data_IF_218213298518
#
_entry.id   IF_218213298518
#
_cell.length_a   1.000
_cell.length_b   1.000
_cell.length_c   1.000
_cell.angle_alpha   90.00
_cell.angle_beta   90.00
_cell.angle_gamma   90.00
#
_symmetry.space_group_name_H-M   'P 1'
#
loop_
_entity.id
_entity.type
_entity.pdbx_description
1 polymer ?
#
# COMPACT_ATOMS: atom_id res chain seq x y z
N UNK A 1 1.90 -11.73 -11.04
CA UNK A 1 0.82 -10.83 -11.28
C UNK A 1 0.27 -10.29 -12.86
N UNK A 2 -0.58 -10.47 -12.92
CA UNK A 2 -0.75 -10.23 -14.24
C UNK A 2 -1.61 -9.10 -13.81
N UNK A 3 -1.38 -7.56 -14.45
CA UNK A 3 -1.76 -5.82 -14.46
C UNK A 3 -3.33 -5.66 -15.44
N UNK A 4 -3.50 -7.01 -16.27
CA UNK A 4 -4.43 -6.58 -17.41
C UNK A 4 -5.80 -6.47 -16.97
N UNK A 5 -6.04 -7.22 -15.32
CA UNK A 5 -7.49 -6.62 -14.92
C UNK A 5 -7.63 -5.85 -14.76
N UNK A 6 -6.69 -4.56 -13.51
CA UNK A 6 -6.35 -3.64 -13.22
C UNK A 6 -6.66 -2.44 -14.03
N UNK A 7 -5.87 -3.24 -15.35
CA UNK A 7 -5.99 -1.86 -15.83
C UNK A 7 -6.87 -1.51 -16.73
N UNK A 8 -7.70 -2.78 -17.25
CA UNK A 8 -9.45 -2.81 -17.31
C UNK A 8 -10.46 -2.06 -16.72
N UNK A 9 -9.83 -2.21 -15.26
CA UNK A 9 -10.84 -1.98 -14.30
C UNK A 9 -10.38 -0.19 -14.57
N UNK A 10 -9.95 0.57 -13.70
CA UNK A 10 -9.39 1.86 -14.39
C UNK A 10 -9.48 2.53 -15.48
N UNK A 11 -9.40 2.05 -16.56
CA UNK A 11 -9.78 2.36 -17.62
C UNK A 11 -11.19 2.69 -17.50
N UNK A 12 -12.40 1.44 -17.20
CA UNK A 12 -14.15 1.23 -17.16
C UNK A 12 -14.08 2.49 -16.21
N UNK A 13 -13.57 2.68 -15.16
CA UNK A 13 -14.08 3.25 -14.12
C UNK A 13 -14.04 4.90 -14.55
N UNK A 14 -12.58 5.23 -15.46
CA UNK A 14 -12.36 6.51 -15.64
C UNK A 14 -13.01 6.92 -16.80
N UNK A 15 -13.45 6.27 -17.34
CA UNK A 15 -14.65 6.43 -18.64
C UNK A 15 -16.03 6.53 -18.50
N UNK A 16 -16.45 6.13 -17.22
CA UNK A 16 -17.52 6.62 -16.09
C UNK A 16 -17.18 7.75 -15.73
N UNK A 17 -16.10 8.74 -15.49
CA UNK A 17 -15.94 9.76 -14.23
C UNK A 17 -15.91 8.93 -13.19
N UNK A 18 -15.96 8.16 -12.93
CA UNK A 18 -15.89 7.01 -11.24
C UNK A 18 -14.14 7.33 -11.03
N UNK A 19 -13.85 8.41 -9.93
CA UNK A 19 -12.36 8.48 -9.45
C UNK A 19 -12.03 7.08 -8.58
N UNK A 20 -11.10 6.41 -8.68
CA UNK A 20 -10.66 5.40 -7.86
C UNK A 20 -8.86 5.73 -7.37
N UNK A 21 -9.09 4.93 -6.40
CA UNK A 21 -7.43 4.34 -6.37
C UNK A 21 -6.81 2.74 -5.97
N UNK A 22 -6.37 2.28 -5.63
CA UNK A 22 -5.56 1.39 -5.31
C UNK A 22 -5.24 0.87 -3.73
N UNK A 23 -5.65 -0.14 -3.49
CA UNK A 23 -5.35 -0.18 -2.03
C UNK A 23 -5.46 -1.24 -1.98
N UNK A 24 -4.99 -2.05 -0.27
CA UNK A 24 -4.44 -3.24 0.07
C UNK A 24 -3.28 -3.84 -0.64
N UNK A 25 -3.20 -4.93 -0.70
CA UNK A 25 -2.24 -5.99 -0.92
C UNK A 25 -1.02 -5.37 -2.04
N UNK A 26 -2.00 -4.73 -3.02
CA UNK A 26 -0.98 -4.36 -4.30
C UNK A 26 -0.73 -3.14 -4.21
N UNK A 27 -1.10 -2.25 -3.17
CA UNK A 27 -0.47 -0.51 -2.51
C UNK A 27 0.43 -1.02 -1.90
N UNK A 28 0.38 -1.89 -0.81
CA UNK A 28 1.43 -2.83 0.16
C UNK A 28 2.84 -2.66 -0.76
N UNK A 29 2.60 -3.88 -1.77
CA UNK A 29 4.02 -4.13 -2.77
C UNK A 29 4.33 -2.81 -3.40
N UNK A 30 3.39 -2.44 -3.77
CA UNK A 30 4.32 -0.86 -4.53
C UNK A 30 5.00 -0.78 -3.50
N UNK A 31 5.15 -0.55 -2.21
CA UNK A 31 5.55 0.53 -1.36
C UNK A 31 6.52 -1.00 -0.32
N UNK A 32 7.27 -2.03 -0.91
CA UNK A 32 7.88 -2.90 -0.44
C UNK A 32 7.73 -3.92 0.59
N UNK A 33 6.72 -4.28 1.03
CA UNK A 33 5.77 -4.79 1.69
C UNK A 33 5.47 -6.31 0.76
N UNK A 34 6.06 -7.10 1.78
CA UNK A 34 5.79 -8.66 0.72
C UNK A 34 4.52 -9.40 1.04
N UNK A 35 3.44 -9.01 0.19
CA UNK A 35 2.07 -9.35 0.31
C UNK A 35 1.81 -10.03 -0.77
N UNK A 36 0.70 -11.55 -0.64
CA UNK A 36 1.07 -12.41 -1.35
C UNK A 36 -0.87 -12.14 -1.86
N UNK A 37 -0.95 -11.76 -3.21
CA UNK A 37 -2.64 -11.52 -3.39
C UNK A 37 -3.44 -12.76 -3.40
N UNK A 38 -3.97 -13.11 -2.32
CA UNK A 38 -5.10 -14.20 -2.51
C UNK A 38 -5.96 -14.38 -3.21
N UNK A 39 -6.26 -15.43 -3.64
CA UNK A 39 -7.83 -15.89 -4.59
C UNK A 39 -8.69 -15.57 -3.21
N UNK A 40 -9.50 -14.93 -3.81
CA UNK A 40 -10.49 -14.50 -2.90
C UNK A 40 -11.39 -15.56 -2.52
N UNK A 41 -11.37 -17.05 -3.07
CA UNK A 41 -12.37 -17.80 -2.41
C UNK A 41 -12.88 -18.13 -0.60
N UNK A 42 -12.24 -18.04 0.42
CA UNK A 42 -11.79 -18.59 1.75
C UNK A 42 -11.85 -16.86 2.27
N UNK A 43 -12.58 -16.39 3.37
CA UNK A 43 -12.51 -15.39 4.54
C UNK A 43 -11.71 -16.15 5.27
N UNK A 44 -10.21 -15.32 5.91
CA UNK A 44 -9.92 -15.50 7.12
C UNK A 44 -9.13 -14.51 7.65
N UNK A 45 -8.26 -14.36 9.07
CA UNK A 45 -8.34 -13.63 9.61
C UNK A 45 -7.68 -12.26 8.91
N UNK A 46 -6.82 -12.46 8.00
CA UNK A 46 -6.13 -11.33 7.34
C UNK A 46 -7.00 -11.03 6.21
N UNK A 47 -8.24 -11.86 5.56
CA UNK A 47 -9.08 -11.11 4.64
C UNK A 47 -10.57 -10.36 5.15
N UNK A 48 -11.52 -11.39 6.54
CA UNK A 48 -12.31 -10.55 7.12
C UNK A 48 -12.82 -9.32 6.85
N UNK A 49 -11.77 -8.40 6.64
CA UNK A 49 -12.20 -6.94 6.79
C UNK A 49 -12.79 -6.67 5.07
N UNK A 50 -12.36 -7.57 4.22
CA UNK A 50 -13.25 -7.52 2.73
C UNK A 50 -14.35 -8.29 3.24
N UNK A 51 -15.21 -8.70 3.79
CA UNK A 51 -16.20 -9.25 4.00
C UNK A 51 -17.45 -8.04 3.76
N UNK A 52 -18.27 -8.45 2.86
CA UNK A 52 -19.49 -7.73 2.73
C UNK A 52 -19.30 -6.54 1.65
N UNK A 53 -18.27 -6.15 1.17
CA UNK A 53 -17.78 -5.17 -0.07
C UNK A 53 -18.36 -6.03 -1.29
N UNK A 54 -18.62 -5.29 -2.12
CA UNK A 54 -18.99 -5.37 -3.55
C UNK A 54 -17.35 -5.86 -4.19
N UNK A 55 -17.81 -7.53 -5.11
CA UNK A 55 -16.56 -7.98 -5.59
C UNK A 55 -17.19 -8.06 -7.46
N UNK A 56 -15.95 -7.89 -7.72
CA UNK A 56 -15.86 -8.52 -9.81
C UNK A 56 -14.80 -9.41 -9.58
N UNK A 57 -15.33 -10.33 -10.28
CA UNK A 57 -14.46 -11.32 -11.34
C UNK A 57 -14.20 -11.52 -11.97
N UNK A 58 -12.78 -11.32 -13.18
CA UNK A 58 -12.70 -11.58 -14.37
C UNK A 58 -13.31 -12.97 -14.87
N UNK A 59 -13.35 -13.08 -16.29
CA UNK A 59 -14.14 -14.01 -16.40
C UNK A 59 -13.27 -14.69 -17.45
N UNK A 60 -13.52 -15.75 -18.48
CA UNK A 60 -12.49 -16.29 -19.27
C UNK A 60 -11.34 -15.44 -20.12
N UNK A 61 -11.07 -14.17 -19.96
CA UNK A 61 -9.99 -13.88 -20.48
C UNK A 61 -8.85 -13.14 -19.96
N UNK A 62 -8.58 -14.01 -18.64
CA UNK A 62 -7.55 -13.88 -17.89
C UNK A 62 -7.98 -15.00 -17.14
N UNK A 63 -6.25 -15.67 -17.00
CA UNK A 63 -6.08 -17.08 -16.16
C UNK A 63 -5.09 -16.88 -14.97
N UNK A 64 -5.16 -17.53 -14.05
CA UNK A 64 -6.33 -17.95 -13.11
C UNK A 64 -7.07 -16.66 -13.06
N UNK A 65 -9.02 -16.54 -13.15
CA UNK A 65 -9.35 -15.61 -12.84
C UNK A 65 -9.30 -14.64 -11.54
N UNK A 66 -9.29 -13.09 -11.37
CA UNK A 66 -8.69 -12.31 -10.84
C UNK A 66 -9.85 -12.06 -10.04
N UNK A 67 -10.23 -11.51 -8.96
CA UNK A 67 -10.98 -11.14 -8.22
C UNK A 67 -10.84 -9.57 -7.65
N UNK A 68 -11.63 -8.29 -7.49
CA UNK A 68 -11.23 -6.95 -7.31
C UNK A 68 -12.38 -6.56 -6.55
N UNK A 69 -11.69 -6.40 -5.03
CA UNK A 69 -12.80 -5.74 -4.16
C UNK A 69 -13.14 -4.35 -4.32
N UNK A 70 -14.27 -4.03 -4.16
CA UNK A 70 -14.52 -2.22 -4.08
C UNK A 70 -15.15 -1.69 -2.97
N UNK A 71 -14.28 -0.67 -2.21
CA UNK A 71 -14.30 0.02 -1.03
C UNK A 71 -14.85 1.47 -1.28
N UNK A 72 -15.73 1.54 -0.18
CA UNK A 72 -15.98 3.19 -0.42
C UNK A 72 -14.54 3.98 0.26
N UNK A 73 -14.20 5.64 -0.67
CA UNK A 73 -12.97 5.77 -0.39
C UNK A 73 -13.09 6.21 1.42
N UNK A 74 -14.31 6.56 2.21
CA UNK A 74 -13.94 6.76 3.20
C UNK A 74 -13.55 5.74 4.15
N UNK A 75 -13.70 4.26 3.45
CA UNK A 75 -12.96 2.52 4.64
C UNK A 75 -11.89 2.98 4.80
N UNK A 76 -10.90 4.09 3.86
CA UNK A 76 -9.64 4.00 4.17
C UNK A 76 -8.92 5.25 3.81
N UNK A 77 -9.83 6.29 4.95
CA UNK A 77 -9.93 7.68 4.88
C UNK A 77 -9.18 8.47 3.41
N UNK A 78 -9.26 7.81 2.47
CA UNK A 78 -8.37 8.00 1.18
C UNK A 78 -9.62 9.76 0.68
N UNK A 79 -10.62 10.20 0.57
CA UNK A 79 -11.53 11.04 0.00
C UNK A 79 -10.78 12.32 0.67
N UNK A 80 -11.03 13.47 -0.37
CA UNK A 80 -10.83 12.86 -1.78
C UNK A 80 -10.25 12.03 -2.50
N UNK A 81 -10.44 11.26 -3.63
CA UNK A 81 -8.88 10.36 -4.06
C UNK A 81 -8.17 11.15 -5.26
N UNK A 82 -8.53 12.48 -5.85
CA UNK A 82 -7.94 12.81 -6.57
C UNK A 82 -6.60 13.93 -6.24
N UNK A 83 -7.12 13.68 -4.62
CA UNK A 83 -5.88 14.92 -3.69
C UNK A 83 -4.75 14.05 -2.98
N UNK A 84 -5.01 12.10 -2.82
CA UNK A 84 -4.30 11.57 -2.77
C UNK A 84 -3.26 10.42 -3.50
N UNK A 85 -3.48 10.78 -4.95
CA UNK A 85 -2.70 9.93 -5.95
C UNK A 85 -1.32 10.43 -5.91
N UNK A 86 -0.33 9.32 -6.10
CA UNK A 86 0.74 9.31 -6.70
C UNK A 86 0.91 10.17 -8.26
N UNK A 87 1.60 11.60 -8.08
CA UNK A 87 1.50 12.21 -9.68
C UNK A 87 2.23 11.40 -10.92
N UNK A 88 1.46 11.21 -12.36
CA UNK A 88 2.72 10.87 -13.08
C UNK A 88 4.08 10.99 -13.12
N UNK A 89 4.57 10.32 -13.17
CA UNK A 89 6.14 10.64 -13.02
C UNK A 89 6.63 9.99 -15.01
N UNK A 90 6.41 11.52 -15.17
CA UNK A 90 6.92 11.54 -17.06
C UNK A 90 8.55 11.46 -16.75
N UNK A 91 9.37 11.79 -15.99
CA UNK A 91 10.85 11.45 -16.31
C UNK A 91 11.68 11.72 -15.28
N UNK A 92 11.66 11.29 -14.04
CA UNK A 92 12.52 10.76 -12.96
C UNK A 92 12.29 9.41 -13.22
N UNK A 93 14.14 9.29 -13.09
CA UNK A 93 14.36 7.85 -12.66
C UNK A 93 13.84 7.30 -11.06
N UNK A 94 12.84 7.06 -11.44
CA UNK A 94 12.15 6.23 -10.15
C UNK A 94 12.24 4.67 -9.76
N UNK A 95 12.36 4.44 -8.18
CA UNK A 95 12.50 2.64 -8.17
C UNK A 95 11.52 1.99 -8.12
N UNK A 96 11.26 0.87 -8.48
CA UNK A 96 10.04 0.15 -8.37
C UNK A 96 10.42 -0.94 -7.27
N UNK A 97 9.46 -1.50 -6.77
CA UNK A 97 9.72 -2.08 -5.24
C UNK A 97 9.89 -3.57 -5.81
N UNK A 98 10.71 -4.40 -5.32
CA UNK A 98 11.22 -6.01 -5.88
C UNK A 98 10.08 -6.68 -5.40
N UNK A 99 8.65 -6.34 -4.60
CA UNK A 99 7.83 -7.10 -4.35
C UNK A 99 6.51 -6.87 -5.73
N UNK A 100 6.53 -5.81 -7.20
CA UNK A 100 6.28 -6.38 -7.69
C UNK A 100 6.68 -6.01 -9.22
N UNK A 101 7.65 -7.79 -9.31
CA UNK A 101 8.74 -7.75 -10.44
C UNK A 101 7.82 -7.75 -11.75
N UNK A 102 6.90 -8.12 -11.67
CA UNK A 102 5.82 -8.44 -13.09
C UNK A 102 5.20 -7.23 -13.37
N UNK A 103 5.44 -5.93 -13.44
CA UNK A 103 5.14 -5.40 -13.46
C UNK A 103 5.95 -3.82 -14.22
N UNK A 104 6.05 -3.42 -15.32
CA UNK A 104 6.72 -2.66 -15.89
C UNK A 104 6.98 -0.89 -15.25
N UNK A 105 7.72 -0.08 -15.42
CA UNK A 105 7.87 1.48 -14.97
C UNK A 105 6.54 2.24 -15.93
N UNK A 106 6.12 1.85 -17.00
CA UNK A 106 5.10 2.59 -17.55
C UNK A 106 3.73 1.70 -16.73
N UNK A 107 3.47 0.73 -16.75
CA UNK A 107 2.26 0.02 -16.18
C UNK A 107 2.05 0.92 -14.51
N UNK A 108 3.15 0.87 -13.95
CA UNK A 108 3.23 1.35 -12.84
C UNK A 108 3.03 2.72 -12.58
N UNK A 109 3.50 3.91 -13.74
CA UNK A 109 3.27 5.27 -13.80
C UNK A 109 1.31 5.11 -14.37
N UNK A 110 0.90 4.14 -14.83
CA UNK A 110 -0.28 4.40 -15.32
C UNK A 110 -1.43 3.84 -14.24
N UNK A 111 -0.92 3.31 -12.99
CA UNK A 111 -1.95 2.94 -11.89
C UNK A 111 -2.26 4.43 -10.57
N UNK A 112 -3.58 4.20 -10.48
CA UNK A 112 -4.10 5.44 -9.36
C UNK A 112 -3.74 4.97 -7.94
N UNK A 113 -2.43 4.56 -7.80
CA UNK A 113 -1.87 4.73 -6.34
C UNK A 113 -2.26 5.40 -5.36
N UNK A 114 -2.08 5.57 -4.41
CA UNK A 114 -2.01 6.38 -3.43
C UNK A 114 -0.55 7.01 -2.59
N UNK A 115 -0.80 8.10 -2.47
CA UNK A 115 0.79 8.58 -1.84
C UNK A 115 0.76 7.89 -0.09
N UNK A 116 2.16 7.38 -0.29
CA UNK A 116 2.45 7.22 1.41
C UNK A 116 1.84 7.63 2.79
N UNK A 117 1.77 8.95 2.99
CA UNK A 117 1.20 9.42 3.92
C UNK A 117 -0.05 9.08 4.22
N UNK A 118 -0.77 9.86 3.17
CA UNK A 118 -2.60 9.19 3.48
C UNK A 118 -2.53 7.68 3.24
N UNK A 119 -2.41 6.77 2.59
CA UNK A 119 -2.46 5.43 2.75
C UNK A 119 -2.27 4.99 4.21
N UNK A 120 -1.12 5.52 4.64
CA UNK A 120 -0.62 5.69 6.39
C UNK A 120 -1.57 5.75 7.79
N UNK A 121 -1.82 7.20 7.33
CA UNK A 121 -2.88 7.44 7.93
C UNK A 121 -4.21 6.75 7.67
N UNK A 122 -4.78 6.78 6.53
CA UNK A 122 -5.78 5.78 6.25
C UNK A 122 -5.88 4.48 7.32
N UNK A 123 -4.79 3.43 6.96
CA UNK A 123 -4.54 2.59 7.87
C UNK A 123 -4.79 2.63 9.52
N UNK A 124 -4.02 3.64 9.79
CA UNK A 124 -3.77 4.33 11.22
C UNK A 124 -5.15 4.18 11.45
N UNK A 125 -5.87 5.19 11.23
CA UNK A 125 -7.32 5.74 11.49
C UNK A 125 -8.34 4.52 11.40
N UNK A 126 -8.24 3.71 10.42
CA UNK A 126 -8.92 2.57 10.63
C UNK A 126 -8.82 1.68 11.74
N UNK A 127 -7.62 1.58 12.13
CA UNK A 127 -7.20 0.58 13.29
C UNK A 127 -7.87 1.41 14.70
N UNK A 128 -7.47 2.58 14.63
CA UNK A 128 -8.00 3.24 15.75
C UNK A 128 -9.34 3.25 15.94
N UNK A 129 -10.31 3.42 15.07
CA UNK A 129 -11.43 3.72 15.01
C UNK A 129 -12.26 2.55 15.07
N UNK A 130 -11.86 1.38 14.37
CA UNK A 130 -12.94 0.26 14.37
C UNK A 130 -11.76 -1.51 15.15
N UNK A 131 -10.61 -1.15 15.55
CA UNK A 131 -9.82 -2.18 16.29
C UNK A 131 -9.24 -3.46 15.44
N UNK A 132 -9.31 -3.15 14.12
CA UNK A 132 -9.09 -3.93 12.40
C UNK A 132 -7.25 -4.10 12.75
N UNK A 133 -6.94 -5.26 13.36
CA UNK A 133 -5.32 -5.65 13.26
C UNK A 133 -5.16 -5.88 11.90
N UNK A 134 -5.54 -5.91 11.16
CA UNK A 134 -5.13 -5.76 9.42
C UNK A 134 -4.65 -4.77 9.47
N UNK A 135 -5.23 -3.65 9.73
CA UNK A 135 -4.83 -2.30 9.16
C UNK A 135 -4.04 -2.10 10.21
N UNK A 136 -3.75 -2.12 11.21
CA UNK A 136 -2.48 -2.18 12.02
C UNK A 136 -1.26 -2.94 12.14
N UNK A 137 -1.21 -4.32 11.14
CA UNK A 137 -0.24 -4.96 10.88
C UNK A 137 0.31 -4.23 9.70
N UNK A 138 -0.67 -3.78 8.45
CA UNK A 138 -0.34 -2.72 7.16
C UNK A 138 0.46 -1.75 7.33
N UNK A 139 0.33 -0.98 8.60
CA UNK A 139 0.94 0.10 9.14
C UNK A 139 2.06 -0.21 9.41
N UNK A 140 2.13 -1.11 10.50
CA UNK A 140 3.57 -1.45 10.98
C UNK A 140 4.71 -2.25 9.81
N UNK A 141 3.97 -2.90 8.91
CA UNK A 141 4.72 -3.00 7.62
C UNK A 141 4.91 -2.41 6.65
N UNK A 142 4.10 -0.90 6.44
CA UNK A 142 4.87 0.32 5.53
C UNK A 142 5.91 0.72 6.74
N UNK A 143 5.82 0.65 7.78
CA UNK A 143 7.07 1.61 7.85
C UNK A 143 8.26 0.84 8.18
N UNK A 144 8.25 -0.87 8.09
CA UNK A 144 9.56 -1.40 7.66
C UNK A 144 9.39 -1.54 6.42
N UNK A 145 8.94 -1.95 5.31
CA UNK A 145 8.71 -1.56 4.01
C UNK A 145 9.55 -0.52 3.50
N UNK A 146 8.77 0.56 3.72
CA UNK A 146 9.94 2.12 3.12
C UNK A 146 11.04 2.71 4.37
N UNK A 147 11.31 2.24 5.14
CA UNK A 147 12.04 2.47 6.47
C UNK A 147 11.81 3.81 7.19
N UNK A 148 10.83 4.07 7.44
CA UNK A 148 10.23 5.01 7.71
C UNK A 148 11.10 5.72 8.64
N UNK A 149 11.14 6.91 9.18
CA UNK A 149 11.98 7.32 10.59
C UNK A 149 10.74 8.51 10.98
N UNK A 150 11.04 8.91 12.09
CA UNK A 150 10.46 9.73 12.97
C UNK A 150 10.28 11.09 12.12
N UNK A 151 11.54 11.95 11.45
CA UNK A 151 11.42 12.89 10.93
C UNK A 151 10.65 12.74 9.47
N UNK A 152 10.74 11.61 8.90
CA UNK A 152 9.68 11.11 8.09
C UNK A 152 8.41 11.87 8.88
N UNK A 153 7.57 10.63 9.70
CA UNK A 153 6.71 10.92 10.20
C UNK A 153 6.23 12.29 11.07
N UNK A 154 6.89 12.92 11.42
CA UNK A 154 6.90 14.30 11.72
C UNK A 154 6.72 15.07 10.38
N UNK A 155 7.18 15.42 9.35
CA UNK A 155 7.36 16.06 8.19
C UNK A 155 5.51 16.01 7.44
N UNK A 156 5.42 14.36 7.26
CA UNK A 156 4.49 14.15 6.19
C UNK A 156 3.12 13.48 7.28
N UNK A 157 2.81 13.25 8.50
CA UNK A 157 1.83 13.61 9.35
C UNK A 157 1.34 14.54 10.03
N UNK A 158 2.29 15.87 9.77
CA UNK A 158 2.03 16.96 10.35
C UNK A 158 -0.02 17.31 10.40
N UNK A 159 -0.24 18.03 10.97
CA UNK A 159 -1.60 18.40 11.58
C UNK A 159 -2.72 16.83 11.79
N UNK A 160 -2.15 15.39 12.19
CA UNK A 160 -2.72 14.28 12.30
C UNK A 160 -3.03 14.29 13.46
N UNK A 161 -4.37 14.01 14.38
CA UNK A 161 -4.33 13.31 15.52
C UNK A 161 -3.10 12.85 16.87
N UNK A 162 -3.31 13.22 17.49
CA UNK A 162 -2.16 12.86 18.74
C UNK A 162 -1.78 11.19 18.60
N UNK A 163 -3.09 10.84 18.79
CA UNK A 163 -2.86 9.59 18.93
C UNK A 163 -1.93 8.89 17.94
N UNK A 164 -2.93 8.98 16.42
CA UNK A 164 -2.47 8.60 14.99
C UNK A 164 -0.70 8.81 15.07
N UNK A 165 -0.47 10.00 15.22
CA UNK A 165 0.97 10.16 15.27
C UNK A 165 1.77 9.36 16.31
N UNK A 166 1.07 9.18 17.42
CA UNK A 166 1.75 8.33 18.68
C UNK A 166 1.82 7.04 18.62
N UNK A 167 0.56 6.35 17.76
CA UNK A 167 0.97 5.43 17.19
C UNK A 167 1.72 4.63 16.01
N UNK A 168 1.96 6.00 15.02
CA UNK A 168 3.17 5.58 13.98
C UNK A 168 4.36 5.73 14.76
N UNK A 169 4.55 6.67 15.35
CA UNK A 169 5.97 6.95 16.31
C UNK A 169 6.34 5.86 16.67
N UNK A 170 5.56 5.17 17.78
CA UNK A 170 5.95 3.74 18.17
C UNK A 170 6.22 2.50 17.56
N UNK A 171 5.89 2.44 16.84
CA UNK A 171 5.89 1.54 14.88
C UNK A 171 7.15 1.73 14.90
N UNK A 172 7.41 2.91 14.50
CA UNK A 172 8.99 3.28 14.48
C UNK A 172 9.81 3.05 15.06
N UNK A 173 9.83 3.13 16.33
CA UNK A 173 10.42 3.49 17.55
C UNK A 173 10.92 1.83 17.23
N UNK A 174 9.94 0.83 17.33
CA UNK A 174 10.15 -0.55 17.70
C UNK A 174 10.28 -1.53 16.41
N UNK A 175 11.07 -0.81 15.43
CA UNK A 175 11.34 -1.14 14.27
C UNK A 175 12.33 -2.57 14.18
N UNK A 176 13.44 -2.09 15.18
CA UNK A 176 14.42 -2.53 15.36
C UNK A 176 14.59 -4.12 16.24
N UNK A 177 13.37 -3.86 16.84
CA UNK A 177 13.22 -5.60 17.27
C UNK A 177 12.18 -6.37 16.62
N UNK A 178 12.08 -5.72 15.55
CA UNK A 178 10.94 -7.07 14.45
C UNK A 178 12.27 -7.23 13.13
N UNK A 179 13.86 -7.05 13.26
CA UNK A 179 14.47 -7.89 12.80
C UNK A 179 14.11 -9.60 13.16
N UNK A 180 13.92 -10.47 11.95
CA UNK A 180 14.58 -11.63 12.66
C UNK A 180 15.87 -12.01 12.08
N UNK A 181 16.45 -12.97 13.29
CA UNK A 181 17.72 -13.44 13.65
C UNK A 181 18.26 -14.59 12.03
N UNK A 182 17.05 -14.93 12.06
CA UNK A 182 17.07 -15.79 10.78
C UNK A 182 17.05 -15.05 9.08
N UNK A 183 16.80 -13.95 9.16
CA UNK A 183 16.56 -13.05 7.73
C UNK A 183 18.60 -12.71 7.61
N UNK A 184 18.50 -12.52 5.98
CA UNK A 184 19.56 -11.70 5.81
C UNK A 184 19.54 -10.09 6.51
N UNK A 185 18.59 -10.01 6.73
CA UNK A 185 18.20 -8.38 6.76
C UNK A 185 18.60 -7.66 7.89
N UNK A 186 18.96 -6.00 7.45
CA UNK A 186 20.17 -5.68 8.25
C UNK A 186 19.26 -4.36 8.71
N UNK A 187 18.63 -3.57 7.93
CA UNK A 187 18.02 -2.40 8.35
C UNK A 187 16.66 -2.40 8.56
N UNK A 188 15.38 -3.07 7.90
CA UNK A 188 14.31 -3.65 8.56
C UNK A 188 13.62 -5.05 8.49
N UNK A 189 13.05 -5.30 9.16
CA UNK A 189 12.91 -6.97 8.61
C UNK A 189 12.44 -7.15 6.99
N UNK A 190 12.19 -6.17 6.24
CA UNK A 190 12.15 -6.36 5.38
C UNK A 190 13.04 -5.68 4.01
N UNK A 191 13.93 -5.51 4.74
CA UNK A 191 15.06 -4.47 3.91
C UNK A 191 16.45 -4.54 4.10
N UNK A 192 17.53 -5.30 3.57
CA UNK A 192 18.68 -6.17 3.58
C UNK A 192 20.01 -5.49 3.61
N UNK A 193 19.87 -3.94 3.53
CA UNK A 193 21.14 -3.38 3.38
C UNK A 193 20.91 -1.83 2.91
N UNK A 194 21.83 -0.82 2.90
CA UNK A 194 21.74 0.64 3.06
C UNK A 194 21.51 0.99 1.34
N UNK A 195 21.70 -0.20 0.63
CA UNK A 195 21.44 0.16 -1.04
C UNK A 195 19.87 0.09 -1.24
N UNK A 196 19.60 -1.11 -1.01
CA UNK A 196 17.94 -1.16 -0.99
C UNK A 196 16.98 0.15 0.14
N UNK A 197 17.91 0.28 1.31
CA UNK A 197 17.23 1.06 2.25
C UNK A 197 17.07 3.14 1.08
N UNK A 198 18.14 3.24 0.29
CA UNK A 198 17.95 4.35 -0.12
C UNK A 198 17.29 4.18 -1.58
N UNK A 199 16.86 3.12 -2.16
CA UNK A 199 16.46 2.59 -3.15
C UNK A 199 15.01 3.02 -2.90
N UNK A 200 14.10 2.54 -1.64
CA UNK A 200 12.70 2.88 -1.37
C UNK A 200 12.68 4.47 -1.00
N UNK A 201 13.58 4.81 -1.20
CA UNK A 201 13.32 6.32 -0.76
C UNK A 201 13.45 7.02 -2.26
N UNK A 202 13.30 6.16 -3.20
CA UNK A 202 12.76 6.67 -4.46
C UNK A 202 12.06 5.93 -5.02
N UNK A 203 10.90 5.51 -4.54
CA UNK A 203 9.71 5.07 -4.72
C UNK A 203 8.67 6.18 -4.93
N UNK A 204 8.38 6.45 -6.19
CA UNK A 204 7.07 7.41 -6.10
C UNK A 204 6.02 7.81 -4.88
N UNK A 205 5.57 8.90 -4.33
CA UNK A 205 4.41 9.19 -3.80
C UNK A 205 5.01 8.90 -1.87
N UNK A 206 6.76 8.59 -1.81
CA UNK A 206 7.04 9.05 -0.42
C UNK A 206 6.96 9.89 -0.37
N UNK A 207 7.05 11.51 -0.87
CA UNK A 207 7.59 12.23 -0.56
C UNK A 207 6.13 13.19 0.14
#
# INVERSE_FOLDING_TARGET
MNSTSIRAAVLILKHHGVSMCITGELALNYYNVPRVCHLDDDFNNYTEYKRGFPRVRTTRWTYPPQSIVIFPAPFFSLDPIETVLVPPSADRKVHISKEIPDLSQEDIANLPLPRLAPLLKGLARRFLDTGDDVAMIAVEQLVDGMNLDEAWAEKHLEGSDATLMTLVMNQIRSKKSRIDYFSENKITCFISDEEEAENVRLIPGLE
#
